data_IF_817328700045
#
_entry.id   IF_817328700045
#
_cell.length_a   1.000
_cell.length_b   1.000
_cell.length_c   1.000
_cell.angle_alpha   90.00
_cell.angle_beta   90.00
_cell.angle_gamma   90.00
#
_symmetry.space_group_name_H-M   'P 1'
#
loop_
_entity.id
_entity.type
_entity.pdbx_description
1 polymer ?
#
# COMPACT_ATOMS: atom_id res chain seq x y z
N UNK A 1 -36.49 30.01 -20.52
CA UNK A 1 -36.10 29.39 -19.27
C UNK A 1 -35.95 28.57 -18.94
N UNK A 2 -37.46 27.49 -19.34
CA UNK A 2 -37.75 26.35 -18.95
C UNK A 2 -36.35 25.36 -19.45
N UNK A 3 -36.19 25.10 -21.14
CA UNK A 3 -35.24 24.00 -20.99
C UNK A 3 -33.88 24.97 -20.74
N UNK A 4 -33.47 25.57 -20.15
CA UNK A 4 -32.33 25.84 -19.20
C UNK A 4 -31.99 24.99 -17.85
N UNK A 5 -33.24 25.06 -16.85
CA UNK A 5 -33.42 24.37 -15.53
C UNK A 5 -33.28 22.47 -16.16
N UNK A 6 -33.90 22.42 -17.16
CA UNK A 6 -34.24 20.38 -17.40
C UNK A 6 -32.90 20.03 -17.57
N UNK A 7 -31.81 20.69 -18.24
CA UNK A 7 -30.37 20.23 -18.60
C UNK A 7 -29.45 20.77 -17.45
N UNK A 8 -29.71 21.41 -16.59
CA UNK A 8 -29.23 21.61 -15.36
C UNK A 8 -29.30 20.33 -14.24
N UNK A 9 -30.45 19.95 -14.08
CA UNK A 9 -31.40 18.98 -13.76
C UNK A 9 -30.90 17.77 -13.81
N UNK A 10 -30.83 17.58 -15.43
CA UNK A 10 -30.47 16.35 -15.81
C UNK A 10 -28.49 16.12 -15.49
N UNK A 11 -28.08 17.23 -15.90
CA UNK A 11 -26.27 17.37 -15.32
C UNK A 11 -26.34 16.94 -13.86
N UNK A 12 -27.19 17.20 -12.43
CA UNK A 12 -27.27 16.93 -11.22
C UNK A 12 -27.79 15.57 -11.16
N UNK A 13 -28.66 15.31 -11.80
CA UNK A 13 -29.17 13.73 -11.78
C UNK A 13 -27.81 12.91 -12.23
N UNK A 14 -27.58 13.26 -13.32
CA UNK A 14 -25.81 12.29 -13.95
C UNK A 14 -24.48 12.28 -13.11
N UNK A 15 -24.55 13.25 -12.38
CA UNK A 15 -23.56 13.85 -11.17
C UNK A 15 -24.14 12.89 -10.10
N UNK A 16 -25.42 13.01 -9.31
CA UNK A 16 -25.90 11.99 -8.32
C UNK A 16 -25.79 10.56 -8.87
N UNK A 17 -26.13 10.02 -9.66
CA UNK A 17 -25.77 9.03 -10.32
C UNK A 17 -24.56 8.20 -10.69
N UNK A 18 -23.34 8.99 -10.75
CA UNK A 18 -21.83 8.94 -10.64
C UNK A 18 -21.18 8.86 -9.35
N UNK A 19 -21.56 9.49 -8.07
CA UNK A 19 -21.30 9.26 -6.92
C UNK A 19 -21.55 8.79 -6.08
N UNK A 20 -22.45 7.58 -6.04
CA UNK A 20 -22.59 6.22 -5.37
C UNK A 20 -21.39 5.35 -5.45
N UNK A 21 -20.67 5.72 -7.28
CA UNK A 21 -20.38 4.68 -7.71
C UNK A 21 -18.47 4.90 -7.27
N UNK A 22 -18.75 6.28 -7.05
CA UNK A 22 -16.97 6.68 -6.26
C UNK A 22 -16.78 6.91 -4.87
N UNK A 23 -17.80 6.50 -4.01
CA UNK A 23 -17.95 6.60 -2.55
C UNK A 23 -17.22 4.92 -1.90
N UNK A 24 -16.96 4.17 -2.72
CA UNK A 24 -16.32 2.86 -1.72
C UNK A 24 -15.71 2.43 -2.96
N UNK A 25 -14.20 2.95 -3.00
CA UNK A 25 -13.64 2.05 -3.23
C UNK A 25 -13.19 0.95 -2.87
N UNK A 26 -13.43 -0.19 -2.96
CA UNK A 26 -13.02 -1.56 -2.05
C UNK A 26 -11.70 -1.82 -1.93
N UNK A 27 -11.34 -1.73 -1.05
CA UNK A 27 -10.00 -1.84 -0.44
C UNK A 27 -9.76 -3.24 -0.63
N UNK A 28 -8.61 -4.02 -0.99
CA UNK A 28 -7.97 -4.61 -2.09
C UNK A 28 -6.62 -4.92 -1.03
N UNK A 29 -6.63 -5.90 -0.24
CA UNK A 29 -5.52 -6.46 0.39
C UNK A 29 -4.41 -7.47 -0.54
N UNK A 30 -3.07 -7.69 -0.39
CA UNK A 30 -2.48 -8.63 -0.92
C UNK A 30 -1.43 -8.66 0.81
N UNK A 31 -1.17 -10.08 0.31
CA UNK A 31 -0.03 -10.22 1.71
C UNK A 31 0.45 -10.96 1.02
N UNK A 32 2.32 -11.15 1.80
CA UNK A 32 3.31 -11.82 1.69
C UNK A 32 3.33 -12.45 2.72
N UNK A 33 3.15 -13.67 2.87
CA UNK A 33 3.06 -14.51 3.62
C UNK A 33 4.46 -15.22 3.72
N UNK A 34 5.53 -14.72 3.11
CA UNK A 34 6.43 -15.72 2.63
C UNK A 34 6.40 -17.08 2.63
N UNK A 35 5.32 -17.58 1.97
CA UNK A 35 4.85 -18.70 1.40
C UNK A 35 4.48 -18.72 -0.02
N UNK A 36 5.17 -19.56 -0.66
CA UNK A 36 5.04 -19.65 -2.05
C UNK A 36 4.99 -21.33 -2.96
N UNK A 37 3.14 -21.27 -3.23
CA UNK A 37 2.92 -22.70 -3.45
C UNK A 37 3.70 -23.26 -2.63
N UNK A 38 3.50 -23.43 -1.01
CA UNK A 38 4.07 -24.43 -0.23
C UNK A 38 5.18 -24.75 0.34
N UNK A 39 6.32 -23.99 -0.51
CA UNK A 39 7.38 -23.67 0.01
C UNK A 39 7.52 -22.13 0.24
N UNK A 40 8.95 -21.70 1.27
CA UNK A 40 8.92 -20.49 1.46
C UNK A 40 9.76 -19.83 0.21
N UNK A 41 8.69 -18.48 0.29
CA UNK A 41 9.10 -17.55 -1.38
C UNK A 41 8.58 -16.40 -1.31
N UNK A 42 8.68 -15.47 -2.53
CA UNK A 42 8.47 -13.91 -2.15
C UNK A 42 7.37 -13.95 -3.23
N UNK A 43 6.09 -12.93 -2.73
CA UNK A 43 5.15 -13.27 -3.90
C UNK A 43 6.00 -11.98 -5.13
N UNK A 44 5.63 -12.40 -6.37
CA UNK A 44 5.79 -11.24 -7.64
C UNK A 44 5.50 -9.95 -7.27
N UNK A 45 4.32 -9.61 -6.82
CA UNK A 45 3.84 -8.11 -6.24
C UNK A 45 4.90 -7.27 -4.96
N UNK A 46 5.17 -8.20 -4.23
CA UNK A 46 6.28 -7.60 -3.53
C UNK A 46 7.89 -7.95 -4.35
N UNK A 47 8.55 -6.65 -3.73
CA UNK A 47 10.09 -6.50 -4.57
C UNK A 47 10.81 -6.44 -3.31
N UNK A 48 11.46 -7.09 -3.02
CA UNK A 48 12.90 -7.16 -1.63
C UNK A 48 14.24 -6.71 -2.35
N UNK A 49 14.82 -5.69 -1.77
CA UNK A 49 15.89 -5.33 -2.05
C UNK A 49 16.88 -5.42 -0.48
N UNK A 50 17.23 -6.56 -0.53
CA UNK A 50 18.24 -6.67 1.24
C UNK A 50 19.80 -6.03 1.02
N UNK A 51 19.82 -4.98 1.94
CA UNK A 51 21.47 -4.33 2.08
C UNK A 51 21.95 -4.81 3.36
N UNK A 52 22.90 -4.49 3.37
CA UNK A 52 24.10 -4.58 4.71
C UNK A 52 24.57 -3.31 5.22
N UNK A 53 24.39 -3.08 6.47
CA UNK A 53 25.17 -2.08 6.85
C UNK A 53 27.03 -2.19 6.58
N UNK A 54 27.11 -0.55 6.25
CA UNK A 54 28.55 -0.44 5.89
C UNK A 54 29.61 -1.29 6.67
N UNK A 55 30.60 -2.10 5.90
CA UNK A 55 31.21 -3.23 6.60
C UNK A 55 30.89 -3.70 7.18
N UNK A 56 29.70 -4.55 6.75
CA UNK A 56 28.35 -5.90 7.62
C UNK A 56 28.61 -6.67 6.09
N UNK A 57 28.19 -8.13 6.87
CA UNK A 57 27.47 -9.01 5.83
C UNK A 57 25.83 -9.20 5.74
N UNK A 58 25.95 -9.40 4.59
CA UNK A 58 24.39 -9.69 4.21
C UNK A 58 24.25 -11.03 5.14
N UNK A 59 23.30 -11.03 5.67
CA UNK A 59 22.37 -12.37 6.34
C UNK A 59 21.28 -12.05 6.12
N UNK A 60 20.36 -12.74 5.36
CA UNK A 60 19.05 -13.16 5.02
C UNK A 60 18.83 -14.79 5.23
N UNK A 61 17.69 -15.15 5.38
CA UNK A 61 17.59 -16.51 4.74
C UNK A 61 15.35 -16.70 5.14
N UNK A 62 15.04 -17.24 4.36
CA UNK A 62 13.63 -17.83 4.09
C UNK A 62 13.69 -19.14 5.49
N UNK A 63 12.85 -19.52 5.83
CA UNK A 63 12.48 -20.91 6.84
C UNK A 63 10.84 -20.95 7.26
N UNK A 64 10.86 -22.28 7.60
CA UNK A 64 9.48 -22.71 8.22
C UNK A 64 9.64 -23.11 9.68
N UNK A 65 8.78 -23.11 10.54
CA UNK A 65 8.66 -23.15 11.82
C UNK A 65 8.21 -24.76 11.89
N UNK A 66 8.55 -25.30 13.12
CA UNK A 66 8.20 -26.36 13.61
C UNK A 66 6.26 -26.61 13.09
N UNK A 67 5.47 -25.47 13.12
CA UNK A 67 4.45 -25.89 13.05
C UNK A 67 3.28 -25.31 11.80
N UNK A 68 4.83 -25.51 11.21
CA UNK A 68 4.29 -25.16 9.40
C UNK A 68 4.79 -23.29 9.22
N UNK A 69 4.99 -22.82 10.11
CA UNK A 69 4.99 -21.25 9.77
C UNK A 69 5.80 -20.90 8.62
N UNK A 70 5.91 -20.28 7.66
CA UNK A 70 6.73 -19.26 6.94
C UNK A 70 7.20 -18.39 7.30
N UNK A 71 9.05 -17.89 7.42
CA UNK A 71 9.54 -16.81 8.21
C UNK A 71 10.41 -16.31 7.08
N UNK A 72 10.66 -14.87 6.95
CA UNK A 72 11.88 -14.28 6.89
C UNK A 72 12.83 -13.94 8.12
N UNK A 73 14.04 -14.33 7.81
CA UNK A 73 14.73 -14.06 9.28
C UNK A 73 16.13 -13.04 8.49
N UNK A 74 16.53 -12.14 9.09
CA UNK A 74 17.46 -10.93 9.21
C UNK A 74 18.33 -11.36 10.32
N UNK A 75 19.53 -11.19 9.57
CA UNK A 75 20.18 -11.27 10.78
C UNK A 75 21.22 -9.77 10.87
N UNK A 76 21.69 -9.92 11.53
CA UNK A 76 22.64 -8.68 12.57
C UNK A 76 22.99 -7.87 11.03
N UNK A 77 22.49 -6.45 11.16
CA UNK A 77 22.86 -5.16 10.36
C UNK A 77 22.38 -5.53 8.71
N UNK A 78 21.28 -6.67 8.42
CA UNK A 78 20.75 -6.47 7.56
C UNK A 78 19.54 -5.54 7.51
N UNK A 79 19.01 -5.33 6.58
CA UNK A 79 17.64 -4.52 5.99
C UNK A 79 17.20 -4.80 4.94
N UNK A 80 15.62 -5.08 5.04
CA UNK A 80 15.07 -5.61 3.52
C UNK A 80 13.98 -4.36 3.43
N UNK A 81 14.05 -3.73 2.05
CA UNK A 81 13.50 -3.11 2.08
C UNK A 81 12.49 -3.52 0.82
N UNK A 82 10.90 -3.29 1.12
CA UNK A 82 10.36 -4.08 -0.25
C UNK A 82 9.68 -2.74 -0.87
N UNK A 83 9.46 -2.69 -1.68
CA UNK A 83 8.81 -2.05 -2.74
C UNK A 83 7.72 -2.80 -3.38
N UNK A 84 6.20 -2.42 -3.88
CA UNK A 84 5.02 -3.39 -4.60
C UNK A 84 5.06 -2.57 -5.73
N UNK A 85 5.28 -4.03 -6.50
CA UNK A 85 4.76 -4.10 -7.81
C UNK A 85 3.22 -4.08 -8.16
N UNK A 86 2.59 -2.87 -8.15
CA UNK A 86 1.11 -2.96 -8.50
C UNK A 86 0.93 -2.41 -9.50
N UNK A 87 -0.75 -2.84 -10.06
CA UNK A 87 -1.19 -1.77 -10.81
C UNK A 87 -1.03 -0.47 -10.93
N UNK A 88 -0.74 0.05 -11.82
CA UNK A 88 -0.47 1.44 -11.92
C UNK A 88 -1.56 2.69 -11.64
N UNK A 89 -3.32 1.78 -11.11
CA UNK A 89 -4.00 2.44 -11.09
C UNK A 89 -4.24 2.03 -9.61
N UNK A 90 -3.91 1.53 -8.41
CA UNK A 90 -3.56 1.52 -7.46
C UNK A 90 -2.76 2.38 -6.70
N UNK A 91 -2.74 2.45 -5.23
CA UNK A 91 -2.23 3.18 -4.20
C UNK A 91 -2.04 2.67 -3.21
N UNK A 92 -0.70 2.13 -1.99
CA UNK A 92 -1.00 1.39 -0.53
C UNK A 92 -2.06 2.68 0.36
N UNK A 93 -3.03 2.33 0.69
CA UNK A 93 -3.04 3.29 2.03
C UNK A 93 -3.19 2.48 3.35
N UNK A 94 -2.87 0.80 3.21
CA UNK A 94 -2.93 0.42 4.59
C UNK A 94 -1.78 -0.36 4.49
N UNK A 95 -0.55 -0.83 5.60
CA UNK A 95 0.28 -1.37 5.34
C UNK A 95 0.29 -1.91 7.04
N UNK A 96 0.57 -3.44 6.98
CA UNK A 96 1.06 -4.05 8.50
C UNK A 96 2.05 -5.07 8.19
N UNK A 97 2.92 -5.13 9.30
CA UNK A 97 3.93 -6.26 9.39
C UNK A 97 3.93 -7.05 10.42
N UNK A 98 3.73 -8.84 10.32
CA UNK A 98 3.42 -9.43 11.82
C UNK A 98 4.86 -9.96 11.96
N UNK A 99 5.33 -9.56 13.09
CA UNK A 99 6.42 -10.33 13.88
C UNK A 99 5.79 -11.65 14.48
N UNK A 100 6.87 -12.47 14.63
CA UNK A 100 6.88 -13.70 15.25
C UNK A 100 7.16 -13.69 17.02
N UNK A 101 6.20 -14.36 16.93
CA UNK A 101 6.04 -14.07 18.76
C UNK A 101 7.12 -14.63 19.55
N UNK A 102 7.84 -15.83 18.92
CA UNK A 102 9.02 -16.46 19.52
C UNK A 102 10.03 -16.51 19.56
N UNK A 103 10.89 -15.51 19.10
CA UNK A 103 12.01 -15.43 18.69
C UNK A 103 12.86 -15.26 20.15
N UNK A 104 14.01 -16.39 20.97
CA UNK A 104 14.22 -15.49 22.46
C UNK A 104 14.52 -14.38 22.16
N UNK A 105 14.03 -13.50 23.01
CA UNK A 105 13.96 -11.67 23.55
C UNK A 105 15.70 -11.63 23.89
N UNK A 106 17.08 -11.87 23.80
CA UNK A 106 18.15 -11.20 24.02
C UNK A 106 18.70 -10.06 23.33
N UNK A 107 17.91 -8.86 23.01
CA UNK A 107 19.18 -7.69 22.80
C UNK A 107 19.12 -7.91 21.16
N UNK A 108 17.67 -8.23 20.50
CA UNK A 108 17.40 -8.35 19.27
C UNK A 108 16.75 -7.05 18.74
N UNK A 109 17.52 -5.68 18.72
CA UNK A 109 16.74 -4.30 17.83
C UNK A 109 16.44 -4.96 16.50
N UNK A 110 14.99 -4.73 16.97
CA UNK A 110 14.02 -4.93 15.38
C UNK A 110 13.25 -3.36 15.46
N UNK A 111 13.47 -2.92 14.41
CA UNK A 111 12.31 -1.80 13.44
C UNK A 111 12.20 -1.54 12.32
N UNK A 112 10.94 -1.15 12.18
CA UNK A 112 9.88 -1.22 11.16
C UNK A 112 9.62 -0.06 10.76
N UNK A 113 10.50 0.41 9.56
CA UNK A 113 9.88 1.92 8.71
C UNK A 113 9.17 1.48 7.90
N UNK A 114 8.04 2.52 7.49
CA UNK A 114 6.87 2.66 6.51
C UNK A 114 7.56 4.26 6.29
N UNK A 115 7.54 4.35 4.98
CA UNK A 115 7.86 5.33 3.80
C UNK A 115 6.89 5.77 3.31
N UNK A 116 6.33 7.13 3.44
CA UNK A 116 5.13 7.47 2.63
C UNK A 116 5.66 8.95 1.54
N UNK A 117 4.98 8.89 0.78
CA UNK A 117 4.77 9.85 0.24
C UNK A 117 4.81 11.59 0.61
N UNK A 118 4.06 11.64 2.28
CA UNK A 118 4.53 12.86 2.91
C UNK A 118 5.63 12.76 4.30
N UNK A 119 5.89 11.48 4.21
CA UNK A 119 6.71 10.99 5.53
C UNK A 119 7.09 9.78 5.60
N UNK A 120 8.16 9.51 7.03
CA UNK A 120 8.35 8.62 7.24
C UNK A 120 8.15 7.92 8.75
N UNK A 121 7.52 7.15 8.99
CA UNK A 121 7.54 6.32 10.55
C UNK A 121 8.31 5.65 10.45
N UNK A 122 8.40 5.04 12.15
CA UNK A 122 9.08 4.10 12.56
C UNK A 122 9.28 3.72 13.51
N UNK A 123 8.80 2.37 13.82
CA UNK A 123 8.58 1.64 15.29
C UNK A 123 9.53 1.51 16.32
N UNK A 124 9.42 1.89 17.51
CA UNK A 124 10.50 1.98 18.19
C UNK A 124 11.70 0.37 18.15
N UNK A 125 12.55 0.65 18.67
CA UNK A 125 13.56 -0.29 18.37
C UNK A 125 13.23 -0.90 19.71
N UNK A 126 12.42 -0.91 20.41
CA UNK A 126 12.36 -1.79 21.65
C UNK A 126 10.58 -2.26 21.49
N UNK A 127 10.33 -1.96 20.69
CA UNK A 127 8.23 -2.73 20.83
C UNK A 127 8.35 -4.48 20.68
N UNK A 128 8.98 -4.99 21.58
CA UNK A 128 9.45 -6.11 21.14
C UNK A 128 7.94 -7.10 21.33
N UNK A 129 7.40 -6.19 22.63
CA UNK A 129 5.87 -6.69 22.91
C UNK A 129 4.91 -7.13 21.66
N UNK A 130 4.88 -6.31 20.22
CA UNK A 130 4.14 -5.78 19.27
C UNK A 130 4.68 -7.18 18.16
N UNK A 131 2.96 -7.97 17.99
CA UNK A 131 2.97 -8.83 17.29
C UNK A 131 2.57 -8.34 15.95
N UNK A 132 1.97 -7.11 15.50
CA UNK A 132 1.79 -6.52 14.74
C UNK A 132 2.26 -4.94 15.00
N UNK A 133 3.13 -4.70 13.82
CA UNK A 133 3.04 -3.07 13.79
C UNK A 133 2.09 -2.38 12.70
N UNK A 134 1.67 -1.52 12.28
CA UNK A 134 0.48 -1.20 10.67
C UNK A 134 1.01 0.47 11.17
N UNK A 135 0.18 0.92 9.96
CA UNK A 135 0.15 1.94 9.32
C UNK A 135 -0.75 2.67 8.67
N UNK A 136 -1.78 3.78 8.24
CA UNK A 136 -2.36 4.27 7.17
C UNK A 136 -1.70 5.28 6.56
N UNK A 137 -2.40 5.61 5.81
CA UNK A 137 -1.91 6.35 4.94
C UNK A 137 -2.31 8.24 5.05
N UNK A 138 -3.35 8.18 6.37
CA UNK A 138 -3.52 9.14 6.73
C UNK A 138 -2.56 10.00 7.55
N UNK A 139 -1.55 8.69 7.95
CA UNK A 139 -0.15 8.72 9.14
C UNK A 139 0.78 10.16 8.16
N UNK A 140 1.42 9.16 6.68
CA UNK A 140 2.32 9.47 6.50
C UNK A 140 2.37 9.56 4.70
N UNK A 141 1.00 9.75 4.32
CA UNK A 141 0.60 10.03 2.74
C UNK A 141 0.51 8.94 2.26
N UNK A 142 0.69 8.28 0.88
CA UNK A 142 0.45 6.83 0.15
C UNK A 142 1.73 6.14 0.56
N UNK A 143 1.79 4.92 0.48
CA UNK A 143 2.53 4.18 1.34
C UNK A 143 3.52 3.69 0.60
N UNK A 144 5.03 3.87 0.21
CA UNK A 144 5.71 3.74 -0.75
C UNK A 144 6.49 2.42 -0.77
N UNK A 145 7.06 2.22 0.61
CA UNK A 145 7.74 1.02 0.60
C UNK A 145 7.86 1.11 2.08
N UNK A 146 8.38 -0.29 2.52
CA UNK A 146 8.15 -0.51 4.18
C UNK A 146 9.59 -1.16 4.18
N UNK A 147 10.31 -0.76 4.99
CA UNK A 147 11.55 -1.61 5.65
C UNK A 147 11.89 -2.45 6.99
N UNK A 148 12.07 -3.54 6.37
CA UNK A 148 12.82 -4.35 7.97
C UNK A 148 14.08 -4.18 8.20
N UNK A 149 14.08 -4.28 9.12
CA UNK A 149 15.84 -4.00 9.89
C UNK A 149 15.65 -5.06 11.01
N UNK A 150 16.78 -5.90 11.36
CA UNK A 150 16.33 -6.35 12.54
C UNK A 150 18.24 -6.98 12.74
N UNK A 151 18.44 -6.86 14.22
CA UNK A 151 19.60 -7.53 14.32
C UNK A 151 19.75 -8.83 15.08
N UNK A 152 18.30 -9.50 15.08
CA UNK A 152 17.98 -10.77 14.90
C UNK A 152 16.79 -10.62 15.03
N UNK A 153 15.58 -11.25 13.92
CA UNK A 153 14.33 -10.86 14.49
C UNK A 153 13.46 -12.11 12.92
N UNK A 154 12.12 -12.83 12.96
CA UNK A 154 12.15 -13.02 11.77
C UNK A 154 10.32 -12.29 11.58
N UNK A 155 10.10 -12.10 10.72
CA UNK A 155 8.84 -11.95 10.22
C UNK A 155 8.06 -12.62 9.74
N UNK A 156 7.02 -12.78 9.87
CA UNK A 156 6.06 -13.72 9.01
C UNK A 156 5.22 -13.34 8.33
N UNK A 157 4.58 -12.42 8.24
CA UNK A 157 4.11 -11.67 6.68
C UNK A 157 3.80 -10.05 6.73
N UNK A 158 3.94 -9.77 5.78
CA UNK A 158 3.47 -8.45 5.35
C UNK A 158 2.63 -8.27 4.67
N UNK A 159 1.16 -7.32 4.74
CA UNK A 159 0.08 -7.11 4.53
C UNK A 159 -0.51 -5.95 3.86
N UNK A 160 -0.56 -5.50 2.51
CA UNK A 160 -1.04 -4.12 2.23
C UNK A 160 -2.58 -4.39 1.74
N UNK A 161 -2.85 -3.09 2.11
CA UNK A 161 -4.36 -2.57 2.08
C UNK A 161 -4.17 -1.55 0.54
N UNK A 162 -4.66 -1.82 -0.61
CA UNK A 162 -4.56 -1.34 -1.77
C UNK A 162 -6.07 -0.51 -2.06
N UNK A 163 -6.13 0.79 -2.19
CA UNK A 163 -7.46 1.50 -2.89
C UNK A 163 -6.99 1.61 -4.16
N UNK A 164 -7.60 0.86 -5.11
CA UNK A 164 -7.88 2.00 -6.88
C UNK A 164 -8.15 3.25 -7.11
N UNK A 165 -7.47 4.35 -7.41
CA UNK A 165 -7.64 5.51 -7.74
C UNK A 165 -8.88 5.70 -8.50
N UNK A 166 -9.57 6.68 -8.14
CA UNK A 166 -10.77 6.73 -8.49
C UNK A 166 -10.55 7.29 -9.72
N UNK A 167 -10.52 6.70 -10.79
CA UNK A 167 -10.11 7.01 -12.17
C UNK A 167 -10.58 8.26 -12.44
N UNK A 168 -9.60 8.83 -12.55
CA UNK A 168 -9.72 10.47 -13.18
C UNK A 168 -10.35 10.69 -14.66
N UNK A 169 -10.30 9.32 -15.26
CA UNK A 169 -10.97 9.20 -16.25
C UNK A 169 -13.04 9.73 -16.08
N UNK A 170 -13.48 9.30 -15.06
CA UNK A 170 -14.85 9.72 -14.65
C UNK A 170 -14.82 11.46 -15.12
N UNK A 171 -13.84 12.07 -14.06
CA UNK A 171 -13.93 13.44 -14.17
C UNK A 171 -13.47 14.30 -15.32
N UNK A 172 -12.31 13.48 -16.20
CA UNK A 172 -11.73 13.98 -17.52
C UNK A 172 -13.24 13.79 -18.30
N UNK A 173 -14.14 12.64 -18.66
CA UNK A 173 -15.45 12.49 -19.34
C UNK A 173 -16.36 13.36 -19.09
N UNK A 174 -16.26 13.91 -17.83
CA UNK A 174 -17.25 15.01 -17.25
C UNK A 174 -16.74 16.25 -17.92
N UNK A 175 -15.54 16.58 -17.57
CA UNK A 175 -14.86 18.48 -18.27
C UNK A 175 -15.10 17.94 -19.96
N UNK A 176 -14.58 17.03 -21.25
CA UNK A 176 -14.80 16.93 -22.56
C UNK A 176 -16.32 17.19 -22.50
N UNK A 177 -17.62 16.75 -21.76
CA UNK A 177 -18.46 16.71 -21.82
C UNK A 177 -19.15 18.40 -21.88
N UNK A 178 -18.54 18.29 -20.46
CA UNK A 178 -19.05 19.83 -20.29
C UNK A 178 -18.53 21.08 -21.59
N UNK A 179 -17.08 21.13 -21.69
CA UNK A 179 -16.69 21.49 -23.04
C UNK A 179 -17.13 21.63 -24.40
N UNK A 180 -17.86 20.44 -24.65
CA UNK A 180 -18.49 20.48 -25.56
C UNK A 180 -19.91 20.51 -26.08
N UNK A 181 -20.36 21.11 -24.41
CA UNK A 181 -21.97 21.11 -24.99
C UNK A 181 -21.12 22.88 -24.74
N UNK A 182 -20.61 23.67 -23.86
CA UNK A 182 -20.42 25.28 -24.20
C UNK A 182 -19.96 25.49 -25.66
N UNK A 183 -19.43 24.58 -26.27
CA UNK A 183 -19.11 25.21 -27.60
C UNK A 183 -20.20 25.10 -28.72
N UNK A 184 -20.70 24.28 -28.48
CA UNK A 184 -21.93 23.98 -29.50
C UNK A 184 -23.02 24.84 -28.97
N UNK A 185 -23.43 25.58 -27.63
CA UNK A 185 -23.73 26.50 -27.31
C UNK A 185 -23.35 27.96 -28.00
N UNK A 186 -22.18 28.37 -28.23
CA UNK A 186 -21.88 29.29 -28.54
C UNK A 186 -21.90 29.62 -30.52
N UNK A 187 -22.55 28.52 -31.15
CA UNK A 187 -22.67 28.44 -32.59
C UNK A 187 -23.72 29.08 -33.38
N UNK A 188 -24.56 29.69 -32.77
CA UNK A 188 -25.75 30.12 -32.69
C UNK A 188 -26.42 31.74 -32.59
N UNK A 189 -25.70 32.31 -33.22
CA UNK A 189 -26.17 33.69 -33.79
C UNK A 189 -25.79 33.93 -35.12
N UNK A 190 -26.00 33.64 -36.17
CA UNK A 190 -26.13 34.75 -37.36
C UNK A 190 -27.64 34.69 -37.94
#
# INVERSE_FOLDING_TARGET
MSRFLVVLAGAFALLAAALPGAASAELIYYVEDFEHNGEPGFDPMFNHEFTAKPGGTLRWRLGTQPDGTAYLFLGSGTTDTITFNLPSWGTVTYATVCLHPDFPLGQSTTSVTFVGSEGTWVSGPDDYGQTFVDITANEIGVIEQIQLYASQAAFTSVTIGMVPEPTNAILLLGFVTAGTLRASGRRRRV
#
